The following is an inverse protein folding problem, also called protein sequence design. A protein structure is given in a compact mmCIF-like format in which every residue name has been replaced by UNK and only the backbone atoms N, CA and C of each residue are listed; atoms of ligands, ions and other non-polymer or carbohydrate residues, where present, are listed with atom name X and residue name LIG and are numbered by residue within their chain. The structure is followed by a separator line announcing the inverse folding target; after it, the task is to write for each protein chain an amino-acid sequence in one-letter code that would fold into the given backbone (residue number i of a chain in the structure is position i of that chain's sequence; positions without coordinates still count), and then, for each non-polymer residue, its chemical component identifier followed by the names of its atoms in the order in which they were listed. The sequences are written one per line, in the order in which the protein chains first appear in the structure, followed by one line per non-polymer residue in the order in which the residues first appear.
data_IF_852561596455
#
_entry.id   IF_852561596455
#
_cell.length_a   1.000
_cell.length_b   1.000
_cell.length_c   1.000
_cell.angle_alpha   90.00
_cell.angle_beta   90.00
_cell.angle_gamma   90.00
#
_symmetry.space_group_name_H-M   'P 1'
#
loop_
_entity.id
_entity.type
_entity.pdbx_description
1 polymer ?
#
# COMPACT_ATOMS: atom_id res chain seq x y z
N UNK A 1 -20.37 20.70 -18.12
CA UNK A 1 -20.31 19.45 -17.60
C UNK A 1 -18.41 19.24 -18.03
N UNK A 2 -17.91 19.08 -17.47
CA UNK A 2 -16.93 18.02 -17.38
C UNK A 2 -16.44 16.96 -18.00
N UNK A 3 -16.16 17.11 -19.58
CA UNK A 3 -16.41 15.57 -19.99
C UNK A 3 -14.47 14.84 -20.29
N UNK A 4 -14.27 14.35 -19.19
CA UNK A 4 -13.02 13.99 -18.66
C UNK A 4 -12.37 12.81 -19.29
N UNK A 5 -11.28 12.68 -20.02
CA UNK A 5 -10.60 11.31 -20.23
C UNK A 5 -10.10 10.08 -19.26
N UNK A 6 -10.00 10.23 -18.04
CA UNK A 6 -10.16 9.79 -16.72
C UNK A 6 -10.84 10.35 -15.27
N UNK A 7 -10.77 9.74 -14.46
CA UNK A 7 -11.32 10.21 -12.77
C UNK A 7 -9.49 9.87 -12.16
N UNK A 8 -9.33 10.81 -11.47
CA UNK A 8 -8.52 10.58 -10.00
C UNK A 8 -9.23 10.91 -8.53
N UNK A 9 -9.20 9.90 -8.05
CA UNK A 9 -9.57 9.71 -6.43
C UNK A 9 -8.49 9.83 -5.58
N UNK A 10 -8.55 11.16 -5.14
CA UNK A 10 -7.42 11.06 -3.77
C UNK A 10 -7.72 11.05 -2.98
N UNK A 11 -8.78 9.82 -1.93
CA UNK A 11 -9.43 9.93 -0.81
C UNK A 11 -9.10 8.56 -0.40
N UNK A 12 -10.36 8.38 0.42
CA UNK A 12 -10.33 6.81 1.12
C UNK A 12 -11.18 5.63 0.96
N UNK A 13 -11.30 4.39 1.54
CA UNK A 13 -11.83 3.35 1.28
C UNK A 13 -13.43 3.46 1.86
N UNK A 14 -13.83 4.64 2.91
CA UNK A 14 -15.04 5.02 3.28
C UNK A 14 -16.11 5.61 2.08
N UNK A 15 -15.13 6.33 1.34
CA UNK A 15 -16.77 7.32 0.20
C UNK A 15 -15.99 6.42 -1.03
N UNK A 16 -15.19 5.76 -1.45
CA UNK A 16 -14.01 5.40 -2.38
C UNK A 16 -15.33 4.41 -3.49
N UNK A 17 -15.51 3.50 -2.70
CA UNK A 17 -16.64 2.62 -2.99
C UNK A 17 -18.23 3.39 -3.86
N UNK A 18 -18.64 4.00 -2.95
CA UNK A 18 -19.81 4.85 -2.99
C UNK A 18 -19.54 5.78 -4.52
N UNK A 19 -18.22 6.69 -4.24
CA UNK A 19 -17.59 7.35 -5.40
C UNK A 19 -18.03 6.55 -6.58
N UNK A 20 -17.64 5.54 -6.70
CA UNK A 20 -17.48 4.65 -7.92
C UNK A 20 -18.61 4.10 -8.46
N UNK A 21 -19.33 3.44 -7.20
CA UNK A 21 -20.66 3.17 -7.22
C UNK A 21 -21.39 4.11 -8.29
N UNK A 22 -21.61 5.81 -7.77
CA UNK A 22 -22.43 6.65 -8.41
C UNK A 22 -21.94 6.81 -9.53
N UNK A 23 -20.41 7.17 -9.76
CA UNK A 23 -20.17 7.30 -11.11
C UNK A 23 -20.40 6.49 -11.90
N UNK A 24 -20.63 5.05 -12.04
CA UNK A 24 -21.29 4.29 -13.06
C UNK A 24 -22.71 4.27 -13.05
N UNK A 25 -23.47 5.10 -11.89
CA UNK A 25 -24.86 5.36 -12.73
C UNK A 25 -24.96 6.13 -13.28
N UNK A 26 -24.25 7.48 -13.04
CA UNK A 26 -24.38 8.66 -13.79
C UNK A 26 -23.64 8.34 -14.96
N UNK A 27 -23.48 7.03 -15.37
CA UNK A 27 -23.00 6.77 -16.40
C UNK A 27 -21.54 7.30 -16.89
N UNK A 28 -20.60 6.97 -16.00
CA UNK A 28 -19.18 7.83 -16.81
C UNK A 28 -18.19 5.89 -16.56
N UNK A 29 -17.96 6.20 -17.76
CA UNK A 29 -17.21 4.63 -17.92
C UNK A 29 -15.81 5.30 -18.04
N UNK A 30 -15.23 6.00 -18.04
CA UNK A 30 -13.78 6.45 -18.02
C UNK A 30 -12.55 5.22 -17.09
N UNK A 31 -11.58 5.51 -17.66
CA UNK A 31 -10.51 4.85 -16.58
C UNK A 31 -10.90 5.70 -14.96
N UNK A 32 -10.84 4.68 -14.34
CA UNK A 32 -10.61 5.61 -12.67
C UNK A 32 -9.56 5.19 -11.66
N UNK A 33 -8.92 5.68 -11.69
CA UNK A 33 -7.56 5.64 -10.63
C UNK A 33 -7.82 5.88 -9.25
N UNK A 34 -7.67 5.76 -8.46
CA UNK A 34 -7.61 5.88 -6.95
C UNK A 34 -6.34 6.10 -6.31
N UNK A 35 -6.14 6.54 -4.92
CA UNK A 35 -4.91 6.67 -4.26
C UNK A 35 -4.89 5.10 -3.62
N UNK A 36 -3.82 5.14 -2.83
CA UNK A 36 -4.02 3.98 -1.82
C UNK A 36 -4.92 4.09 -0.33
N UNK A 37 -5.39 4.97 -0.27
CA UNK A 37 -6.06 5.31 0.74
C UNK A 37 -7.76 4.33 0.51
N UNK A 38 -7.64 3.84 -1.20
CA UNK A 38 -8.94 2.90 -1.52
C UNK A 38 -8.45 1.67 -1.66
N UNK A 39 -7.41 1.14 -1.23
CA UNK A 39 -6.79 0.00 -1.14
C UNK A 39 -6.77 -1.02 -0.39
N UNK A 40 -8.42 -1.22 0.31
CA UNK A 40 -8.54 -1.91 0.72
C UNK A 40 -9.87 -2.77 0.61
N UNK A 41 -10.51 -4.21 1.03
CA UNK A 41 -11.35 -5.09 1.15
C UNK A 41 -12.45 -4.28 0.64
N UNK A 42 -12.86 -3.27 1.63
CA UNK A 42 -13.81 -2.79 1.62
C UNK A 42 -14.85 -1.84 0.16
N UNK A 43 -13.13 -1.52 -0.62
CA UNK A 43 -13.17 -0.80 -1.58
C UNK A 43 -14.10 -1.68 -2.82
N UNK A 44 -13.99 -3.08 -2.36
CA UNK A 44 -14.67 -3.98 -3.27
C UNK A 44 -15.61 -4.80 -2.84
N UNK A 45 -15.52 -4.82 -2.03
CA UNK A 45 -17.07 -5.35 -0.99
C UNK A 45 -17.91 -4.37 -1.19
N UNK A 46 -18.03 -3.47 -1.13
CA UNK A 46 -19.11 -2.56 -0.35
C UNK A 46 -19.59 -1.54 -2.36
N UNK A 47 -18.27 -2.01 -2.90
CA UNK A 47 -19.16 -1.18 -4.62
C UNK A 47 -20.30 -1.80 -5.21
N UNK A 48 -20.53 -2.68 -4.75
CA UNK A 48 -22.13 -2.90 -5.57
C UNK A 48 -21.15 -3.75 -7.12
N UNK A 49 -20.18 -4.21 -7.14
CA UNK A 49 -19.25 -4.54 -8.48
C UNK A 49 -19.19 -3.66 -9.38
N UNK A 50 -18.81 -2.77 -8.80
CA UNK A 50 -18.64 -1.48 -9.66
C UNK A 50 -17.06 -1.35 -9.34
N UNK A 51 -16.28 -1.69 -8.85
CA UNK A 51 -15.15 -1.31 -8.19
C UNK A 51 -14.44 -2.30 -9.38
N UNK A 52 -15.19 -3.36 -10.24
CA UNK A 52 -14.39 -4.15 -11.07
C UNK A 52 -13.82 -3.02 -12.61
N UNK A 53 -12.25 -3.32 -12.73
CA UNK A 53 -11.75 -2.07 -13.56
C UNK A 53 -10.84 -1.48 -13.12
N UNK A 54 -11.09 -0.79 -12.01
CA UNK A 54 -10.67 0.36 -11.38
C UNK A 54 -9.27 0.12 -10.87
N UNK A 55 -8.37 1.01 -11.50
CA UNK A 55 -6.90 1.01 -10.23
C UNK A 55 -6.94 1.69 -9.30
N UNK A 56 -5.92 0.90 -7.88
CA UNK A 56 -5.60 2.11 -6.98
C UNK A 56 -3.79 2.31 -7.37
N UNK A 57 -3.05 3.20 -7.09
CA UNK A 57 -1.60 3.09 -6.24
C UNK A 57 -1.54 2.58 -5.03
N UNK A 58 -0.24 2.15 -4.39
CA UNK A 58 -0.18 1.38 -3.36
C UNK A 58 1.73 1.90 -3.35
N UNK A 59 2.04 1.77 -2.12
CA UNK A 59 3.56 2.35 -1.79
C UNK A 59 4.62 0.88 -1.54
N UNK A 60 3.34 -0.10 -1.68
CA UNK A 60 3.80 -2.01 -1.50
C UNK A 60 3.52 -2.93 -2.15
N UNK A 61 4.14 -3.77 -2.11
CA UNK A 61 3.55 -4.92 -2.96
C UNK A 61 2.94 -5.84 -2.45
N UNK A 62 1.81 -6.46 -3.19
CA UNK A 62 0.91 -7.46 -2.65
C UNK A 62 1.73 -8.30 -1.35
N UNK A 63 0.70 -8.08 -0.31
CA UNK A 63 1.85 -8.80 1.50
C UNK A 63 1.71 -10.75 0.78
N UNK A 64 0.68 -10.98 -0.36
CA UNK A 64 0.78 -12.69 -0.67
C UNK A 64 1.84 -13.24 -1.66
N UNK A 65 2.39 -12.04 -2.23
CA UNK A 65 3.55 -12.14 -3.40
C UNK A 65 4.89 -11.87 -2.68
N UNK A 66 5.14 -10.96 -1.84
CA UNK A 66 6.63 -10.13 -1.05
C UNK A 66 6.64 -10.93 0.52
N UNK A 67 5.31 -11.72 1.36
CA UNK A 67 5.96 -11.74 2.32
C UNK A 67 6.19 -13.17 2.61
N UNK A 68 5.63 -14.43 1.90
CA UNK A 68 5.92 -15.69 2.07
C UNK A 68 4.95 -16.25 2.99
N UNK A 69 4.35 -17.82 2.54
CA UNK A 69 3.52 -18.46 3.53
C UNK A 69 3.94 -18.26 4.98
N UNK A 70 5.03 -18.71 5.37
CA UNK A 70 4.93 -18.36 7.10
C UNK A 70 5.00 -17.24 7.66
N UNK A 71 5.24 -16.01 7.18
CA UNK A 71 4.77 -14.19 7.76
C UNK A 71 3.44 -14.95 7.66
N UNK A 72 2.73 -14.93 6.67
CA UNK A 72 1.30 -14.45 6.30
C UNK A 72 0.85 -15.28 7.77
N UNK A 73 0.86 -16.63 7.90
CA UNK A 73 0.78 -17.38 8.90
C UNK A 73 0.62 -17.15 10.49
N UNK A 74 1.92 -16.18 10.86
CA UNK A 74 2.20 -15.56 11.78
C UNK A 74 1.40 -14.59 12.09
N UNK A 75 1.11 -13.49 11.13
CA UNK A 75 0.25 -12.83 10.98
C UNK A 75 -1.02 -12.89 11.48
N UNK A 76 -1.37 -14.10 10.55
CA UNK A 76 -2.77 -14.55 11.07
C UNK A 76 -3.09 -15.18 12.52
N UNK A 77 -1.83 -15.50 12.86
CA UNK A 77 -1.79 -16.15 14.44
C UNK A 77 -1.88 -15.09 15.62
N UNK A 78 -1.24 -13.52 14.93
CA UNK A 78 -1.18 -12.48 16.36
C UNK A 78 -2.50 -11.44 15.53
N UNK A 79 -3.39 -11.43 14.81
CA UNK A 79 -4.10 -10.21 13.89
C UNK A 79 -5.21 -10.98 13.79
N UNK A 80 -5.73 -12.14 13.88
CA UNK A 80 -6.67 -12.62 13.57
C UNK A 80 -7.78 -12.29 12.31
N UNK A 81 -6.69 -12.11 11.60
CA UNK A 81 -6.93 -11.45 9.84
C UNK A 81 -6.17 -11.84 9.10
N UNK A 82 -6.80 -11.70 7.35
CA UNK A 82 -5.54 -11.48 6.67
C UNK A 82 -4.52 -10.48 6.54
N UNK A 83 -3.06 -10.32 6.28
CA UNK A 83 -2.60 -8.89 6.30
C UNK A 83 -3.17 -8.08 5.14
N UNK A 84 -3.11 -6.80 4.84
CA UNK A 84 -3.70 -5.88 3.86
C UNK A 84 -2.55 -5.42 3.58
N UNK A 85 -3.03 -3.52 3.00
CA UNK A 85 -1.93 -2.85 1.79
C UNK A 85 -0.85 -2.71 3.21
N UNK A 86 -1.35 -2.11 4.20
CA UNK A 86 -0.93 -1.36 5.43
C UNK A 86 0.09 -2.79 6.15
N UNK A 87 -0.26 -3.71 6.23
CA UNK A 87 0.28 -4.73 7.03
C UNK A 87 2.20 -4.84 7.06
N UNK A 88 2.30 -4.79 5.82
CA UNK A 88 3.98 -4.88 5.48
C UNK A 88 4.61 -3.75 5.66
N UNK A 89 4.14 -2.64 5.57
CA UNK A 89 4.66 -1.35 5.71
C UNK A 89 4.66 -1.19 7.13
N UNK A 90 4.21 -1.19 8.26
CA UNK A 90 3.90 -1.12 9.37
C UNK A 90 5.10 -2.53 10.40
N UNK A 91 4.84 -3.63 9.25
CA UNK A 91 6.19 -4.46 10.15
C UNK A 91 7.36 -4.05 9.70
N UNK A 92 7.36 -3.33 8.22
CA UNK A 92 8.57 -2.90 8.03
C UNK A 92 9.28 -1.62 8.63
N UNK A 93 8.51 -0.87 8.89
CA UNK A 93 8.71 0.59 9.38
C UNK A 93 9.07 0.12 10.69
N UNK A 94 8.63 -0.96 11.58
CA UNK A 94 9.28 -1.73 12.90
C UNK A 94 10.53 -2.32 13.08
N UNK A 95 11.03 -2.91 11.89
CA UNK A 95 12.30 -3.25 11.35
C UNK A 95 13.01 -1.95 11.27
N UNK A 96 12.53 -1.03 10.32
CA UNK A 96 13.64 -0.17 10.39
C UNK A 96 14.12 0.65 12.28
N UNK A 97 12.93 0.75 12.67
CA UNK A 97 12.76 1.67 14.01
C UNK A 97 13.60 0.85 14.74
N UNK A 98 13.40 -0.59 15.06
CA UNK A 98 13.99 -1.42 15.97
C UNK A 98 15.76 -1.98 15.58
N UNK A 99 15.88 -1.95 14.23
CA UNK A 99 17.82 -1.75 14.04
C UNK A 99 18.01 -0.13 13.84
N UNK A 100 17.34 0.92 13.55
CA UNK A 100 18.13 2.17 14.13
C UNK A 100 18.71 2.27 15.71
N UNK A 101 16.98 1.75 16.69
CA UNK A 101 17.42 1.60 17.94
C UNK A 101 18.42 1.13 18.48
N UNK A 102 18.94 0.04 17.67
CA UNK A 102 20.01 -1.35 18.15
C UNK A 102 21.34 -0.73 17.86
N UNK A 103 21.30 0.29 16.43
CA UNK A 103 22.55 0.99 15.43
C UNK A 103 22.76 1.84 16.86
N UNK A 104 22.12 2.68 16.94
CA UNK A 104 22.05 3.81 17.90
C UNK A 104 22.64 3.27 19.50
N UNK A 105 22.51 2.13 19.57
CA UNK A 105 22.82 1.83 21.06
C UNK A 105 22.20 2.85 22.55
N UNK A 106 21.05 3.66 22.13
CA UNK A 106 20.26 4.63 22.98
C UNK A 106 18.86 4.37 22.63
N UNK A 107 18.21 5.01 23.30
CA UNK A 107 16.74 5.20 23.56
C UNK A 107 16.52 6.79 23.58
N UNK A 108 17.42 7.20 22.64
CA UNK A 108 17.16 8.88 22.27
C UNK A 108 17.06 8.60 21.14
N UNK A 109 15.82 10.18 21.08
CA UNK A 109 15.33 9.94 19.14
C UNK A 109 16.04 10.49 18.47
N UNK A 110 17.13 11.63 18.54
CA UNK A 110 18.19 12.16 17.72
C UNK A 110 19.05 11.13 16.95
N UNK A 111 19.45 10.16 18.12
CA UNK A 111 20.44 9.14 17.72
C UNK A 111 20.12 7.84 17.26
N UNK A 112 18.64 7.83 17.45
CA UNK A 112 17.51 6.62 16.89
C UNK A 112 17.41 7.08 15.54
N UNK A 113 16.71 8.29 14.90
CA UNK A 113 17.25 8.60 13.87
C UNK A 113 18.24 9.00 12.63
N UNK A 114 19.40 9.43 13.38
CA UNK A 114 20.42 9.66 12.61
C UNK A 114 20.96 8.07 12.56
N UNK A 115 20.94 7.08 13.58
CA UNK A 115 21.18 5.81 12.76
C UNK A 115 20.10 4.96 11.72
N UNK A 116 18.95 5.16 11.88
CA UNK A 116 18.08 5.33 11.21
C UNK A 116 18.60 5.67 9.67
N UNK A 117 19.37 6.87 9.36
CA UNK A 117 19.23 7.46 8.07
C UNK A 117 20.78 6.76 7.47
N UNK A 118 21.20 6.10 8.07
CA UNK A 118 22.26 5.15 7.47
C UNK A 118 21.86 3.56 7.09
N UNK A 119 20.84 3.32 7.36
CA UNK A 119 20.52 2.02 7.36
C UNK A 119 21.18 1.56 6.12
N UNK A 120 20.54 0.24 5.61
CA UNK A 120 21.47 -0.09 4.43
C UNK A 120 20.92 -1.64 4.39
N UNK A 121 19.27 -2.18 4.05
CA UNK A 121 19.12 -3.56 4.41
C UNK A 121 18.32 -3.96 3.36
N UNK A 122 17.95 -5.47 3.54
CA UNK A 122 16.80 -5.84 2.43
C UNK A 122 15.86 -6.05 3.90
N UNK A 123 14.23 -5.50 3.33
CA UNK A 123 12.88 -5.76 4.18
C UNK A 123 12.26 -6.57 3.11
N UNK A 124 11.06 -6.90 4.04
CA UNK A 124 10.05 -7.85 3.04
C UNK A 124 8.80 -6.58 2.43
N UNK A 125 9.62 -5.37 2.01
CA UNK A 125 9.41 -4.23 1.22
C UNK A 125 10.19 -3.73 -0.36
N UNK A 126 11.46 -4.73 0.08
CA UNK A 126 12.53 -4.58 -1.20
C UNK A 126 13.95 -3.77 0.16
N UNK A 127 14.71 -3.33 -1.09
CA UNK A 127 15.75 -2.79 -0.37
C UNK A 127 15.35 -1.52 0.44
N UNK A 128 15.66 -1.18 1.67
CA UNK A 128 15.63 0.11 2.32
C UNK A 128 16.71 1.07 2.52
N UNK A 129 17.21 2.07 1.96
CA UNK A 129 18.41 3.02 2.20
C UNK A 129 17.45 4.33 2.11
N UNK A 130 18.57 5.26 2.93
CA UNK A 130 17.92 6.87 2.95
C UNK A 130 19.11 7.50 2.41
N UNK A 131 18.18 8.98 1.54
CA UNK A 131 19.18 9.63 1.44
C UNK A 131 19.40 10.85 2.70
N UNK A 132 19.93 11.73 2.40
CA UNK A 132 20.05 12.89 3.50
C UNK A 132 18.92 13.68 3.67
N UNK A 133 18.09 13.62 3.04
CA UNK A 133 16.98 14.59 3.59
C UNK A 133 15.80 13.30 4.47
N UNK A 134 15.98 11.97 4.39
CA UNK A 134 15.57 10.74 5.21
C UNK A 134 14.26 10.11 4.05
N UNK A 135 14.44 10.60 2.85
CA UNK A 135 13.54 9.91 2.36
C UNK A 135 13.93 8.48 1.71
N UNK A 136 13.59 7.65 1.18
CA UNK A 136 13.98 6.21 0.59
C UNK A 136 14.77 6.90 -1.01
N UNK A 137 15.63 6.21 -1.08
CA UNK A 137 16.71 6.56 -2.32
C UNK A 137 16.04 5.65 -3.59
N UNK A 138 15.29 4.59 -3.72
CA UNK A 138 14.70 4.09 -4.55
C UNK A 138 13.17 3.87 -4.77
N UNK A 139 12.16 4.27 -4.51
CA UNK A 139 10.53 4.60 -4.13
C UNK A 139 10.20 3.65 -4.92
N UNK A 140 9.38 2.98 -4.82
CA UNK A 140 8.91 1.88 -5.74
C UNK A 140 7.26 2.02 -5.64
N UNK A 141 6.84 2.91 -6.63
CA UNK A 141 4.89 2.90 -6.54
C UNK A 141 4.95 1.64 -7.02
N UNK A 142 3.52 1.12 -6.77
CA UNK A 142 2.53 -0.16 -7.05
C UNK A 142 1.37 0.45 -7.68
N UNK A 143 0.97 -0.26 -9.14
CA UNK A 143 -0.19 0.03 -9.47
C UNK A 143 -1.40 -1.43 -9.37
N UNK A 144 -2.40 -1.41 -8.59
CA UNK A 144 -3.28 -2.49 -8.75
C UNK A 144 -4.06 -2.37 -9.39
N UNK A 145 -5.09 -3.03 -10.08
CA UNK A 145 -6.33 -2.88 -10.74
C UNK A 145 -7.18 -4.11 -10.30
N UNK A 146 -8.35 -4.06 -9.79
CA UNK A 146 -9.69 -4.74 -9.45
C UNK A 146 -9.85 -5.70 -10.72
N UNK A 147 -9.75 -7.06 -10.60
CA UNK A 147 -9.82 -8.27 -11.85
C UNK A 147 -10.42 -9.38 -11.23
N UNK A 148 -11.97 -9.33 -11.09
CA UNK A 148 -12.47 -10.70 -10.74
C UNK A 148 -12.54 -10.64 -9.38
N UNK A 149 -12.55 -9.50 -8.82
CA UNK A 149 -13.09 -9.02 -7.43
C UNK A 149 -11.94 -9.13 -6.15
N UNK A 150 -10.78 -8.84 -6.86
CA UNK A 150 -9.67 -8.80 -6.31
C UNK A 150 -8.72 -7.78 -6.95
N UNK A 151 -7.29 -7.36 -6.14
CA UNK A 151 -6.65 -6.58 -6.05
C UNK A 151 -4.99 -6.99 -7.16
N UNK A 152 -5.35 -7.06 -8.40
CA UNK A 152 -4.00 -7.53 -9.13
C UNK A 152 -2.84 -6.76 -9.31
N UNK A 153 -1.92 -7.10 -8.94
CA UNK A 153 -0.87 -5.76 -9.30
C UNK A 153 -0.22 -5.92 -10.39
N UNK A 154 -0.59 -4.70 -11.68
CA UNK A 154 -0.31 -4.54 -12.75
C UNK A 154 0.60 -3.65 -13.06
N UNK A 155 1.38 -2.83 -11.71
CA UNK A 155 2.74 -2.45 -12.35
C UNK A 155 3.43 -2.20 -10.74
N UNK A 156 4.63 -2.19 -10.61
CA UNK A 156 5.65 -2.94 -11.59
C UNK A 156 5.10 -4.54 -12.31
N UNK A 157 5.30 -4.97 -13.35
CA UNK A 157 5.10 -6.15 -13.53
C UNK A 157 6.00 -7.54 -12.73
N UNK A 158 5.14 -8.49 -12.02
CA UNK A 158 5.84 -9.19 -11.23
C UNK A 158 6.89 -10.21 -12.32
#
# INVERSE_FOLDING_TARGET
QANPDAVFYAGYEVECPYLRYALTQAGVTVPFLASDGCFLSATIDESNETAEGMYVSAFGPSPWTAAGDEWIKAYQEVEYRNPDTYSLNGYAAMEVLLDGAAKAGAFESNSIANAIRSLDFDSLLGHVSYDASGDLKDPTIYIFQVQGGKFVQVFPEG
#
